data_IF_714706349655
#
_entry.id   IF_714706349655
#
_cell.length_a   1.000
_cell.length_b   1.000
_cell.length_c   1.000
_cell.angle_alpha   90.00
_cell.angle_beta   90.00
_cell.angle_gamma   90.00
#
_symmetry.space_group_name_H-M   'P 1'
#
loop_
_entity.id
_entity.type
_entity.pdbx_description
1 polymer ?
#
# COMPACT_ATOMS: atom_id res chain seq x y z
N UNK A 1 30.31 11.66 27.41
CA UNK A 1 28.63 12.46 26.80
C UNK A 1 28.18 11.24 26.40
N UNK A 2 26.82 10.84 27.01
CA UNK A 2 25.88 9.79 26.29
C UNK A 2 25.16 10.68 25.55
N UNK A 3 25.17 10.49 24.69
CA UNK A 3 24.08 11.18 23.57
C UNK A 3 22.03 10.53 23.99
N UNK A 4 21.89 11.33 24.39
CA UNK A 4 20.75 10.69 24.71
C UNK A 4 19.58 9.97 23.25
N UNK A 5 19.28 8.82 23.31
CA UNK A 5 18.59 8.54 22.36
C UNK A 5 17.04 9.29 22.29
N UNK A 6 17.17 10.30 21.00
CA UNK A 6 16.01 11.02 20.62
C UNK A 6 15.23 9.83 20.32
N UNK A 7 13.58 10.06 20.83
CA UNK A 7 12.95 8.97 21.14
C UNK A 7 12.11 9.78 19.24
N UNK A 8 12.50 8.68 17.97
CA UNK A 8 11.92 8.76 16.77
C UNK A 8 10.35 8.77 17.10
N UNK A 9 10.13 10.34 16.64
CA UNK A 9 8.86 10.57 16.25
C UNK A 9 8.05 9.71 14.76
N UNK A 10 7.32 9.30 14.98
CA UNK A 10 6.27 8.81 13.73
C UNK A 10 4.90 9.21 13.61
N UNK A 11 4.50 9.44 12.42
CA UNK A 11 3.15 9.34 11.83
C UNK A 11 2.38 8.19 11.59
N UNK A 12 1.35 8.13 12.28
CA UNK A 12 0.48 6.36 11.68
C UNK A 12 -0.69 6.57 10.98
N UNK A 13 -0.09 6.08 9.53
CA UNK A 13 -0.88 6.17 8.62
C UNK A 13 -2.20 4.70 8.52
N UNK A 14 -3.27 4.51 8.90
CA UNK A 14 -4.41 4.15 8.97
C UNK A 14 -4.97 3.86 7.08
N UNK A 15 -4.97 2.74 7.09
CA UNK A 15 -5.72 2.30 5.37
C UNK A 15 -6.34 1.41 5.65
N UNK A 16 -7.78 1.89 5.57
CA UNK A 16 -8.78 0.57 5.92
C UNK A 16 -9.42 0.36 4.59
N UNK A 17 -9.85 0.78 3.60
CA UNK A 17 -10.48 0.18 2.65
C UNK A 17 -10.48 1.69 1.27
N UNK A 18 -9.82 1.10 -0.25
CA UNK A 18 -10.01 1.61 -1.18
C UNK A 18 -11.04 1.00 -2.42
N UNK A 19 -12.27 1.54 -2.36
CA UNK A 19 -13.28 1.32 -3.21
C UNK A 19 -13.10 1.78 -4.94
N UNK A 20 -14.31 0.75 -5.72
CA UNK A 20 -14.56 1.22 -6.91
C UNK A 20 -12.81 1.31 -7.79
N UNK A 21 -11.78 1.04 -7.37
CA UNK A 21 -10.27 1.15 -8.45
C UNK A 21 -10.28 0.19 -9.35
N UNK A 22 -9.73 0.46 -10.21
CA UNK A 22 -9.50 0.17 -11.81
C UNK A 22 -8.12 -1.00 -11.55
N UNK A 23 -8.18 -2.28 -11.93
CA UNK A 23 -6.73 -2.83 -12.38
C UNK A 23 -6.43 -2.63 -13.59
N UNK A 24 -5.35 -2.89 -14.01
CA UNK A 24 -4.84 -2.71 -15.28
C UNK A 24 -5.02 -3.73 -16.23
N UNK A 25 -6.27 -4.43 -16.29
CA UNK A 25 -6.37 -5.27 -17.02
C UNK A 25 -7.99 -5.96 -16.81
N UNK A 26 -8.46 -6.28 -17.20
CA UNK A 26 -10.28 -6.78 -17.07
C UNK A 26 -10.15 -8.20 -17.51
N UNK A 27 -9.45 -8.48 -17.38
CA UNK A 27 -9.42 -9.99 -17.20
C UNK A 27 -9.67 -11.31 -15.95
N UNK A 28 -8.99 -10.53 -14.76
CA UNK A 28 -8.58 -10.97 -13.55
C UNK A 28 -9.27 -10.01 -12.84
N UNK A 29 -8.82 -10.78 -11.26
CA UNK A 29 -9.11 -9.42 -10.26
C UNK A 29 -7.43 -9.15 -9.39
N UNK A 30 -7.13 -8.27 -9.10
CA UNK A 30 -5.81 -7.85 -9.40
C UNK A 30 -5.52 -7.58 -7.62
N UNK A 31 -4.47 -8.10 -6.93
CA UNK A 31 -3.93 -7.83 -5.72
C UNK A 31 -2.97 -6.50 -5.61
N UNK A 32 -3.43 -5.39 -4.42
CA UNK A 32 -2.71 -4.42 -4.33
C UNK A 32 -1.83 -4.04 -3.38
N UNK A 33 -1.24 -3.13 -2.99
CA UNK A 33 -0.55 -2.74 -1.64
C UNK A 33 -0.76 -1.42 -1.50
N UNK A 34 -0.17 -1.04 -0.50
CA UNK A 34 -0.48 0.79 -0.34
C UNK A 34 1.34 1.22 0.09
N UNK A 35 1.46 2.11 0.19
CA UNK A 35 2.53 2.84 0.73
C UNK A 35 1.98 4.35 1.16
N UNK A 36 2.68 4.73 2.38
CA UNK A 36 3.08 6.00 2.69
C UNK A 36 3.78 6.56 2.71
N UNK A 37 4.38 7.73 2.06
CA UNK A 37 6.01 8.45 2.14
C UNK A 37 5.72 9.91 2.42
N UNK A 38 6.32 10.53 2.34
CA UNK A 38 6.77 12.34 1.78
C UNK A 38 7.22 12.46 0.56
N UNK A 39 6.60 13.78 -0.41
CA UNK A 39 7.08 13.73 -1.85
C UNK A 39 8.99 13.42 -1.81
N UNK A 40 9.53 13.33 -2.36
CA UNK A 40 10.90 13.22 -2.92
C UNK A 40 11.13 12.20 -2.15
N UNK A 41 10.89 11.33 -1.30
CA UNK A 41 11.60 10.49 -0.97
C UNK A 41 11.90 9.34 -2.30
N UNK A 42 12.84 8.24 -1.79
CA UNK A 42 13.78 7.31 -3.21
C UNK A 42 12.76 6.35 -3.17
N UNK A 43 12.58 5.54 -4.40
CA UNK A 43 11.23 4.67 -4.37
C UNK A 43 12.09 3.25 -3.27
N UNK A 44 13.07 3.07 -3.23
CA UNK A 44 13.32 2.04 -2.50
C UNK A 44 13.05 2.49 -0.67
N UNK A 45 13.08 3.67 -0.42
CA UNK A 45 12.32 3.64 1.16
C UNK A 45 10.77 3.24 0.56
N UNK A 46 9.97 4.19 -0.17
CA UNK A 46 8.46 4.00 -0.93
C UNK A 46 8.33 2.51 -0.55
N UNK A 47 9.09 1.39 -1.42
CA UNK A 47 8.86 0.34 -1.74
C UNK A 47 9.06 -0.66 -0.51
N UNK A 48 10.25 -0.67 0.69
CA UNK A 48 10.38 -0.59 1.64
C UNK A 48 9.07 -0.30 2.49
N UNK A 49 8.18 0.44 2.48
CA UNK A 49 7.15 0.78 3.14
C UNK A 49 6.06 0.40 2.66
N UNK A 50 5.90 -0.58 1.34
CA UNK A 50 4.85 -0.74 0.48
C UNK A 50 4.20 -1.96 2.08
N UNK A 51 2.76 -1.96 2.42
CA UNK A 51 2.60 -3.01 2.84
C UNK A 51 2.23 -4.29 2.34
N UNK A 52 1.66 -5.54 3.09
CA UNK A 52 1.22 -6.78 2.15
C UNK A 52 0.48 -6.79 1.32
N UNK A 53 0.24 -7.70 0.00
CA UNK A 53 -0.17 -7.63 -1.30
C UNK A 53 -1.84 -8.21 -0.24
N UNK A 54 -2.56 -7.39 -0.84
CA UNK A 54 -4.21 -7.85 -0.66
C UNK A 54 -4.99 -8.25 -1.82
N UNK A 55 -5.45 -9.33 -1.80
CA UNK A 55 -7.03 -10.01 -2.41
C UNK A 55 -7.41 -8.96 -3.14
N UNK A 56 -8.15 -8.09 -4.74
CA UNK A 56 -9.23 -7.49 -4.36
C UNK A 56 -10.21 -8.17 -4.68
N UNK A 57 -12.16 -7.34 -4.36
CA UNK A 57 -12.93 -8.40 -4.71
C UNK A 57 -13.60 -7.72 -5.71
N UNK A 58 -14.79 -8.15 -6.47
CA UNK A 58 -15.46 -6.88 -7.42
C UNK A 58 -16.11 -6.35 -6.34
N UNK A 59 -16.52 -5.25 -6.81
CA UNK A 59 -17.25 -4.17 -6.07
C UNK A 59 -19.06 -4.64 -6.42
N UNK A 60 -19.14 -5.10 -7.63
CA UNK A 60 -20.56 -5.49 -7.84
C UNK A 60 -20.39 -7.01 -8.75
N UNK A 61 -21.31 -7.38 -8.97
CA UNK A 61 -21.57 -8.66 -10.06
C UNK A 61 -21.53 -7.80 -11.14
N UNK A 62 -20.70 -8.23 -12.17
CA UNK A 62 -20.24 -8.36 -13.65
C UNK A 62 -19.75 -6.39 -13.47
N UNK A 63 -19.33 -6.33 -12.55
CA UNK A 63 -18.61 -4.77 -12.43
C UNK A 63 -17.09 -5.03 -12.25
N UNK A 64 -16.15 -4.24 -13.21
CA UNK A 64 -14.73 -4.13 -13.64
C UNK A 64 -13.98 -3.32 -12.65
N UNK A 65 -14.95 -2.79 -12.04
CA UNK A 65 -14.43 -1.80 -10.44
C UNK A 65 -14.07 -3.01 -9.66
N UNK A 66 -12.90 -2.90 -8.77
CA UNK A 66 -12.34 -4.09 -7.92
C UNK A 66 -12.28 -2.52 -6.21
N UNK A 67 -13.02 -4.08 -5.17
CA UNK A 67 -12.64 -3.50 -3.57
C UNK A 67 -11.85 -3.64 -3.31
N UNK A 68 -11.07 -3.37 -2.34
CA UNK A 68 -9.75 -3.57 -1.46
C UNK A 68 -9.60 -3.09 -0.15
N UNK A 69 -9.59 -4.22 0.71
CA UNK A 69 -9.97 -3.58 1.86
C UNK A 69 -8.34 -4.46 2.75
N UNK A 70 -7.51 -3.39 3.28
CA UNK A 70 -6.54 -3.44 3.76
C UNK A 70 -6.03 -3.12 5.37
N UNK A 71 -6.94 -2.64 5.94
CA UNK A 71 -6.53 -2.41 7.14
C UNK A 71 -5.67 -2.49 7.93
N UNK A 72 -4.76 -1.73 7.05
CA UNK A 72 -2.72 -1.87 7.42
C UNK A 72 -2.92 -0.43 8.29
N UNK A 73 -1.52 -0.47 8.67
CA UNK A 73 -0.63 0.91 9.54
C UNK A 73 0.24 0.85 8.98
N UNK A 74 0.11 2.40 8.95
CA UNK A 74 2.24 2.57 8.15
C UNK A 74 2.37 3.29 8.99
N UNK A 75 3.61 3.40 9.76
CA UNK A 75 4.74 4.44 10.20
C UNK A 75 5.40 4.59 9.35
N UNK A 76 5.37 6.23 9.07
CA UNK A 76 6.10 6.71 9.04
C UNK A 76 6.97 8.34 9.63
N UNK A 77 8.34 8.10 9.52
CA UNK A 77 8.94 9.23 10.64
C UNK A 77 8.83 10.35 10.39
N UNK A 78 7.96 11.22 11.11
CA UNK A 78 7.99 12.86 11.58
C UNK A 78 9.12 13.49 10.94
N UNK A 79 8.44 14.19 9.88
CA UNK A 79 8.92 15.40 9.55
C UNK A 79 8.93 16.92 9.36
N UNK A 80 8.80 17.60 10.52
CA UNK A 80 8.55 18.71 10.68
C UNK A 80 8.38 20.00 9.60
N UNK A 81 9.77 19.43 8.59
CA UNK A 81 9.81 20.15 7.55
C UNK A 81 8.50 19.84 6.49
N UNK A 82 8.04 18.88 6.43
CA UNK A 82 7.01 18.53 5.21
C UNK A 82 5.70 18.01 6.27
N UNK A 83 5.13 18.77 5.72
CA UNK A 83 3.48 19.04 6.08
C UNK A 83 2.39 17.98 4.93
N UNK A 84 2.58 18.07 3.78
CA UNK A 84 1.82 17.14 3.55
C UNK A 84 2.78 15.22 3.31
N UNK A 85 1.71 14.29 3.34
CA UNK A 85 2.20 13.20 2.96
C UNK A 85 1.37 12.06 2.04
N UNK A 86 1.93 11.40 0.88
CA UNK A 86 1.45 10.84 -0.40
C UNK A 86 0.90 9.46 0.26
N UNK A 87 -0.05 9.26 -0.16
CA UNK A 87 -0.48 7.54 0.01
C UNK A 87 -0.95 7.44 -1.39
N UNK A 88 -0.68 6.34 -1.36
CA UNK A 88 -0.62 5.71 -2.97
C UNK A 88 -0.60 4.22 -3.06
N UNK A 89 -1.48 3.79 -3.76
CA UNK A 89 -2.26 2.21 -4.06
C UNK A 89 -1.18 1.30 -5.24
N UNK A 90 -0.54 0.68 -5.26
CA UNK A 90 0.10 0.32 -6.32
C UNK A 90 -0.31 -1.33 -6.24
N UNK A 91 -0.65 -1.81 -7.94
CA UNK A 91 -1.13 -2.85 -8.24
C UNK A 91 0.47 -3.29 -8.37
N UNK A 92 0.02 -4.53 -7.67
CA UNK A 92 1.13 -6.09 -7.81
C UNK A 92 0.84 -7.02 -8.61
N UNK A 93 2.36 -7.05 -9.68
CA UNK A 93 2.24 -8.18 -10.72
C UNK A 93 2.59 -9.37 -10.34
N UNK A 94 1.44 -10.48 -10.23
CA UNK A 94 2.18 -11.99 -9.84
C UNK A 94 2.77 -12.33 -10.83
N UNK A 95 3.68 -12.72 -10.60
CA UNK A 95 4.14 -13.95 -11.83
C UNK A 95 3.46 -15.25 -12.11
N UNK A 96 2.75 -15.39 -13.58
CA UNK A 96 1.99 -16.54 -13.78
C UNK A 96 2.46 -17.88 -12.80
N UNK A 97 3.11 -17.68 -12.85
CA UNK A 97 3.81 -19.39 -11.63
C UNK A 97 3.54 -19.51 -10.62
N UNK A 98 2.57 -18.56 -10.22
CA UNK A 98 2.24 -18.64 -8.44
C UNK A 98 1.17 -19.25 -8.76
N UNK A 99 0.11 -19.50 -9.91
CA UNK A 99 -1.30 -19.82 -10.03
C UNK A 99 -1.94 -21.41 -9.93
N UNK A 100 -0.84 -22.02 -9.02
CA UNK A 100 -0.82 -23.83 -9.35
C UNK A 100 -0.20 -24.04 -7.95
N UNK A 101 -0.03 -23.22 -7.37
CA UNK A 101 -0.05 -24.26 -5.76
C UNK A 101 -1.14 -23.64 -5.04
N UNK A 102 -2.53 -24.71 -5.38
CA UNK A 102 -3.77 -24.42 -4.33
C UNK A 102 -4.67 -26.09 -5.05
N UNK A 103 -4.70 -26.95 -4.05
CA UNK A 103 -4.62 -28.55 -3.74
C UNK A 103 -5.77 -28.85 -4.71
#
# INVERSE_FOLDING_TARGET
MQRKKEEQKYLEVRIDKANEILGMDNFRLHPFCVSAYYPGESEEVIDARKTKMVPAKKSAPGSRREDVFFFETIRVPYNPRQQLLHVEIFEVQVPLQMQFEDE
#
